data_IF_678645834601
#
_entry.id   IF_678645834601
#
_cell.length_a   1.000
_cell.length_b   1.000
_cell.length_c   1.000
_cell.angle_alpha   90.00
_cell.angle_beta   90.00
_cell.angle_gamma   90.00
#
_symmetry.space_group_name_H-M   'P 1'
#
loop_
_entity.id
_entity.type
_entity.pdbx_description
1 polymer ?
#
# COMPACT_ATOMS: atom_id res chain seq x y z
N UNK A 1 -26.07 15.78 0.02
CA UNK A 1 -26.18 14.54 -1.12
C UNK A 1 -27.22 14.02 -0.83
N UNK A 2 -28.51 13.21 -0.88
CA UNK A 2 -29.07 12.54 -0.75
C UNK A 2 -28.28 10.95 -0.72
N UNK A 3 -28.73 10.21 0.94
CA UNK A 3 -27.96 8.81 0.75
C UNK A 3 -28.57 7.91 -0.59
N UNK A 4 -29.59 8.47 -1.20
CA UNK A 4 -29.75 7.54 -2.42
C UNK A 4 -28.75 7.90 -3.78
N UNK A 5 -28.45 9.34 -3.93
CA UNK A 5 -27.15 9.63 -4.93
C UNK A 5 -26.57 9.11 -4.78
N UNK A 6 -26.04 8.79 -3.17
CA UNK A 6 -24.35 8.07 -2.90
C UNK A 6 -24.58 5.82 -3.11
N UNK A 7 -25.77 6.01 -2.95
CA UNK A 7 -26.00 4.74 -3.38
C UNK A 7 -25.60 4.14 -4.58
N UNK A 8 -26.39 4.80 -5.51
CA UNK A 8 -26.18 4.57 -7.06
C UNK A 8 -24.99 5.44 -7.73
N UNK A 9 -24.17 6.20 -7.13
CA UNK A 9 -23.02 6.23 -7.18
C UNK A 9 -22.10 5.05 -6.95
N UNK A 10 -21.98 4.07 -6.17
CA UNK A 10 -21.32 3.13 -5.68
C UNK A 10 -22.15 2.11 -6.66
N UNK A 11 -23.33 1.83 -6.77
CA UNK A 11 -23.56 0.74 -7.89
C UNK A 11 -23.12 0.97 -9.44
N UNK A 12 -22.82 1.90 -9.56
CA UNK A 12 -22.51 2.39 -11.28
C UNK A 12 -20.69 2.02 -11.19
N UNK A 13 -20.09 2.74 -10.00
CA UNK A 13 -18.98 2.74 -10.28
C UNK A 13 -18.27 1.09 -9.48
N UNK A 14 -17.78 0.18 -10.19
CA UNK A 14 -17.50 -1.23 -9.98
C UNK A 14 -16.21 -0.82 -8.98
N UNK A 15 -15.17 -0.08 -8.99
CA UNK A 15 -14.47 -0.17 -7.74
C UNK A 15 -14.94 0.26 -6.21
N UNK A 16 -16.44 0.27 -5.99
CA UNK A 16 -17.18 0.23 -5.38
C UNK A 16 -17.42 -1.29 -4.36
N UNK A 17 -17.51 -2.13 -5.16
CA UNK A 17 -18.59 -3.27 -5.46
C UNK A 17 -17.83 -4.01 -4.29
N UNK A 18 -18.34 -4.98 -3.62
CA UNK A 18 -17.53 -5.92 -2.83
C UNK A 18 -17.00 -6.99 -3.99
N UNK A 19 -15.70 -7.31 -3.45
CA UNK A 19 -14.73 -7.94 -4.20
C UNK A 19 -15.09 -9.12 -4.89
N UNK A 20 -16.03 -10.05 -3.91
CA UNK A 20 -15.99 -11.19 -4.65
C UNK A 20 -16.98 -10.90 -5.80
N UNK A 21 -17.97 -10.58 -6.42
CA UNK A 21 -18.66 -9.86 -7.01
C UNK A 21 -17.74 -9.54 -8.20
N UNK A 22 -16.41 -9.25 -8.41
CA UNK A 22 -15.93 -8.29 -9.13
C UNK A 22 -14.90 -9.25 -9.38
N UNK A 23 -14.68 -10.28 -8.70
CA UNK A 23 -13.86 -11.45 -8.81
C UNK A 23 -14.32 -12.72 -9.56
N UNK A 24 -15.62 -12.54 -9.21
CA UNK A 24 -16.47 -13.37 -9.90
C UNK A 24 -15.83 -14.32 -11.34
N UNK A 25 -15.71 -13.70 -11.79
CA UNK A 25 -15.49 -14.44 -13.51
C UNK A 25 -13.82 -14.89 -12.68
N UNK A 26 -13.20 -14.97 -11.84
CA UNK A 26 -11.85 -15.14 -11.85
C UNK A 26 -11.37 -16.49 -11.28
N UNK A 27 -12.98 -16.91 -10.38
CA UNK A 27 -13.22 -17.97 -10.26
C UNK A 27 -13.15 -19.53 -10.97
N UNK A 28 -14.47 -19.38 -12.04
CA UNK A 28 -14.29 -20.08 -13.32
C UNK A 28 -13.00 -20.37 -13.92
N UNK A 29 -11.93 -19.50 -14.03
CA UNK A 29 -10.83 -19.32 -14.60
C UNK A 29 -9.93 -19.74 -13.73
N UNK A 30 -10.24 -19.57 -12.59
CA UNK A 30 -8.66 -20.67 -11.52
C UNK A 30 -9.76 -22.33 -11.61
N UNK A 31 -10.99 -22.38 -11.89
CA UNK A 31 -11.34 -23.53 -11.43
C UNK A 31 -10.74 -24.57 -13.26
N UNK A 32 -10.77 -23.48 -13.83
CA UNK A 32 -10.32 -24.18 -15.35
C UNK A 32 -8.60 -24.75 -14.97
N UNK A 33 -7.76 -23.79 -14.66
CA UNK A 33 -6.62 -24.38 -14.05
C UNK A 33 -6.09 -25.19 -13.46
N UNK A 34 -7.15 -25.35 -12.27
CA UNK A 34 -7.67 -26.46 -11.32
C UNK A 34 -7.46 -27.91 -11.62
N UNK A 35 -8.07 -27.82 -12.93
CA UNK A 35 -8.54 -28.97 -13.73
C UNK A 35 -7.63 -29.45 -14.56
N UNK A 36 -7.05 -28.06 -15.38
CA UNK A 36 -5.58 -28.58 -16.39
C UNK A 36 -4.12 -29.10 -15.51
N UNK A 37 -4.11 -28.52 -15.27
CA UNK A 37 -3.08 -28.55 -14.26
C UNK A 37 -3.07 -30.46 -12.68
N UNK A 38 -3.80 -30.32 -12.35
CA UNK A 38 -4.48 -31.24 -11.43
C UNK A 38 -3.89 -30.88 -10.70
N UNK A 39 -3.66 -29.79 -10.19
CA UNK A 39 -3.55 -28.71 -8.68
C UNK A 39 -4.31 -27.75 -8.30
N UNK A 40 -4.53 -27.98 -7.29
CA UNK A 40 -5.52 -26.54 -6.27
C UNK A 40 -4.26 -25.41 -6.41
N UNK A 41 -3.02 -25.30 -6.22
CA UNK A 41 -2.12 -24.39 -5.58
C UNK A 41 -0.95 -24.16 -6.89
N UNK A 42 -1.82 -24.53 -8.05
CA UNK A 42 -1.29 -23.98 -9.28
C UNK A 42 -0.41 -22.44 -9.67
N UNK A 43 -0.86 -21.57 -8.80
CA UNK A 43 -0.14 -20.27 -8.59
C UNK A 43 0.85 -20.19 -7.76
N UNK A 44 1.24 -21.11 -6.84
CA UNK A 44 2.33 -21.49 -6.72
C UNK A 44 4.03 -21.45 -7.27
N UNK A 45 3.50 -21.65 -8.23
CA UNK A 45 4.68 -21.98 -9.47
C UNK A 45 4.52 -20.33 -9.98
N UNK A 46 3.92 -19.17 -10.30
CA UNK A 46 3.86 -18.51 -10.46
C UNK A 46 5.27 -17.82 -9.86
N UNK A 47 5.72 -17.95 -8.41
CA UNK A 47 6.27 -17.02 -7.63
C UNK A 47 7.05 -18.39 -6.70
N UNK A 48 7.85 -19.31 -7.11
CA UNK A 48 8.15 -20.47 -6.36
C UNK A 48 9.19 -20.53 -4.49
N UNK A 49 9.82 -19.18 -5.02
CA UNK A 49 10.00 -18.73 -3.57
C UNK A 49 9.55 -18.27 -2.76
N UNK A 50 8.59 -17.95 -3.07
CA UNK A 50 7.43 -16.85 -2.10
C UNK A 50 6.34 -17.66 -1.74
N UNK A 51 6.11 -17.64 -0.17
CA UNK A 51 5.24 -18.30 0.18
C UNK A 51 3.66 -18.27 -0.43
N UNK A 52 2.89 -19.52 -0.95
CA UNK A 52 1.77 -19.15 -1.39
C UNK A 52 1.91 -18.33 -2.78
N UNK A 53 3.09 -18.59 -3.29
CA UNK A 53 2.96 -17.40 -4.83
C UNK A 53 2.70 -16.05 -4.63
N UNK A 54 2.88 -15.63 -3.39
CA UNK A 54 2.07 -13.94 -3.36
C UNK A 54 0.52 -14.06 -3.28
N UNK A 55 -0.13 -15.27 -3.16
CA UNK A 55 -1.72 -15.18 -3.29
C UNK A 55 -2.20 -14.88 -2.20
N UNK A 56 -1.99 -14.91 -1.15
CA UNK A 56 -2.52 -14.71 0.48
C UNK A 56 -1.16 -14.76 1.53
N UNK A 57 -1.99 -13.96 2.26
CA UNK A 57 -0.92 -14.20 3.35
C UNK A 57 1.20 -14.48 4.27
N UNK A 58 0.71 -13.98 2.63
CA UNK A 58 2.60 -13.67 2.77
C UNK A 58 2.85 -12.63 4.16
N UNK A 59 4.31 -12.98 4.11
CA UNK A 59 4.68 -12.31 5.40
C UNK A 59 5.77 -10.92 4.52
N UNK A 60 5.96 -9.95 4.83
CA UNK A 60 6.59 -9.08 4.34
C UNK A 60 7.80 -8.59 4.47
N UNK A 61 8.27 -9.64 5.44
CA UNK A 61 9.53 -9.68 6.12
C UNK A 61 10.14 -10.92 5.29
N UNK A 62 9.97 -11.90 4.53
CA UNK A 62 10.03 -12.97 3.98
C UNK A 62 10.44 -12.84 2.59
N UNK A 63 9.38 -11.72 1.92
CA UNK A 63 9.53 -10.84 0.42
C UNK A 63 11.04 -10.09 0.93
N UNK A 64 10.95 -9.18 1.76
CA UNK A 64 12.09 -7.90 1.76
C UNK A 64 13.61 -9.07 1.94
N UNK A 65 13.84 -9.95 2.60
CA UNK A 65 14.88 -11.04 2.59
C UNK A 65 15.31 -11.67 1.79
N UNK A 66 14.34 -11.47 0.63
CA UNK A 66 14.74 -12.07 -0.63
C UNK A 66 14.95 -10.96 -1.69
N UNK A 67 15.09 -10.04 -1.81
CA UNK A 67 15.21 -8.27 -2.13
C UNK A 67 16.58 -8.26 -1.83
N UNK A 68 17.48 -7.53 -2.73
CA UNK A 68 18.51 -6.78 -1.94
C UNK A 68 18.26 -5.20 -1.25
N UNK A 69 19.24 -5.26 -0.20
CA UNK A 69 18.87 -4.52 0.67
C UNK A 69 18.49 -3.11 0.29
N UNK A 70 19.51 -2.63 -0.69
CA UNK A 70 19.28 -1.50 -1.16
C UNK A 70 17.87 -0.96 -1.45
N UNK A 71 17.07 -2.04 -2.11
CA UNK A 71 15.70 -1.42 -2.68
C UNK A 71 14.28 -1.27 -1.88
N UNK A 72 14.88 -1.98 -0.23
CA UNK A 72 13.75 -1.78 0.50
C UNK A 72 14.78 -0.11 1.55
N UNK A 73 13.77 0.00 2.57
CA UNK A 73 14.13 0.80 3.33
C UNK A 73 14.40 0.09 4.83
N UNK A 74 14.87 0.05 5.33
CA UNK A 74 15.64 -0.56 6.65
C UNK A 74 14.38 -0.93 7.82
N UNK A 75 14.43 -2.38 7.82
CA UNK A 75 12.87 -3.37 8.34
C UNK A 75 13.96 -4.06 9.56
N UNK A 76 13.24 -4.15 10.47
CA UNK A 76 13.22 -5.09 11.63
C UNK A 76 12.08 -5.73 11.85
N UNK A 77 11.79 -7.15 12.37
CA UNK A 77 10.78 -8.26 12.31
C UNK A 77 11.03 -7.91 14.31
N UNK A 78 9.46 -7.88 14.72
CA UNK A 78 9.64 -7.69 16.30
C UNK A 78 8.37 -8.61 16.23
N UNK A 79 8.55 -9.26 17.50
CA UNK A 79 7.66 -10.12 17.75
C UNK A 79 7.28 -9.36 18.84
N UNK A 80 5.77 -9.98 19.37
CA UNK A 80 4.61 -10.16 20.15
C UNK A 80 5.12 -9.54 21.26
N UNK A 81 6.21 -10.64 21.94
CA UNK A 81 6.72 -10.82 23.17
C UNK A 81 7.85 -9.90 23.59
N UNK A 82 8.71 -8.96 22.82
CA UNK A 82 9.72 -8.55 22.76
C UNK A 82 9.11 -7.21 23.69
N UNK A 83 10.36 -6.76 24.83
CA UNK A 83 9.96 -6.12 25.24
C UNK A 83 10.72 -4.74 24.84
N UNK A 84 9.88 -3.52 25.14
CA UNK A 84 10.47 -2.45 24.45
C UNK A 84 11.82 -1.68 24.72
N UNK A 85 12.50 -1.99 25.95
CA UNK A 85 14.63 -1.79 25.83
C UNK A 85 14.79 -3.17 24.49
N UNK A 86 14.78 -3.92 24.79
CA UNK A 86 15.11 -4.80 23.13
C UNK A 86 14.87 -4.47 22.47
N UNK A 87 13.47 -3.76 21.87
CA UNK A 87 13.17 -2.88 20.83
C UNK A 87 13.80 -1.69 20.48
N UNK A 88 14.40 -1.04 21.46
CA UNK A 88 15.01 0.03 21.25
C UNK A 88 16.30 -0.12 20.60
N UNK A 89 16.95 -1.09 21.41
CA UNK A 89 18.13 -1.71 21.24
C UNK A 89 18.27 -2.18 19.45
N UNK A 90 17.79 -2.82 19.02
CA UNK A 90 17.56 -3.47 17.39
C UNK A 90 17.15 -1.88 16.76
N UNK A 91 16.35 -1.29 17.16
CA UNK A 91 16.40 -0.15 16.20
C UNK A 91 17.55 1.21 16.41
N UNK A 92 18.14 0.76 17.15
CA UNK A 92 19.45 1.88 17.22
C UNK A 92 20.37 0.99 16.68
N UNK A 93 20.60 -0.19 16.85
CA UNK A 93 21.41 -1.24 16.11
C UNK A 93 21.48 -1.02 14.09
N UNK A 94 20.04 -1.28 13.95
CA UNK A 94 19.73 -0.97 12.86
C UNK A 94 19.53 0.53 12.44
N UNK A 95 20.09 1.46 13.02
CA UNK A 95 20.24 2.65 12.43
C UNK A 95 19.13 3.61 12.07
N UNK A 96 17.85 3.22 12.46
CA UNK A 96 16.35 3.52 12.51
C UNK A 96 16.34 4.79 13.08
N UNK A 97 15.20 5.78 12.48
CA UNK A 97 15.42 7.22 13.25
C UNK A 97 13.51 7.24 13.42
N UNK A 98 13.34 8.41 14.29
CA UNK A 98 12.05 8.75 14.13
C UNK A 98 11.59 10.05 13.84
N UNK A 99 10.71 10.32 12.84
CA UNK A 99 9.83 9.43 12.94
C UNK A 99 10.12 7.86 12.00
N UNK A 100 9.45 6.72 12.12
CA UNK A 100 9.39 4.93 11.62
C UNK A 100 8.03 5.05 11.27
N UNK A 101 8.15 3.98 10.65
CA UNK A 101 6.52 3.09 10.20
C UNK A 101 6.21 1.72 11.14
N UNK A 102 5.61 1.62 11.77
CA UNK A 102 5.36 0.47 12.16
C UNK A 102 4.13 -0.42 11.61
N UNK A 103 4.14 -1.15 11.26
CA UNK A 103 2.89 -1.92 10.41
C UNK A 103 2.95 -3.90 10.72
N UNK A 104 1.46 -4.48 10.28
CA UNK A 104 1.74 -5.61 10.75
C UNK A 104 2.58 -6.16 9.54
N UNK A 105 3.80 -7.27 9.97
CA UNK A 105 4.05 -7.96 8.84
C UNK A 105 3.25 -8.88 7.73
N UNK A 106 2.15 -9.41 8.38
CA UNK A 106 0.75 -10.22 7.88
C UNK A 106 -0.26 -9.23 7.85
N UNK A 107 -0.69 -8.77 6.65
CA UNK A 107 -1.69 -7.98 6.66
C UNK A 107 -2.06 -6.95 5.04
N UNK A 108 -3.66 -6.74 5.48
CA UNK A 108 -4.03 -6.13 3.98
C UNK A 108 -4.27 -4.52 4.48
N UNK A 109 -4.36 -3.64 2.90
CA UNK A 109 -5.04 -2.62 2.60
C UNK A 109 -4.75 -1.68 4.17
N UNK A 110 -3.12 -1.59 4.45
CA UNK A 110 -3.02 -0.62 5.34
C UNK A 110 -3.33 -0.81 6.70
N UNK A 111 -4.21 -1.82 7.01
CA UNK A 111 -4.56 -2.08 8.48
C UNK A 111 -3.55 -1.88 9.17
N UNK A 112 -3.60 -1.18 10.65
CA UNK A 112 -2.77 -1.05 11.40
C UNK A 112 -1.47 -0.70 11.01
N UNK A 113 -0.97 -0.07 9.90
CA UNK A 113 0.20 1.00 10.00
C UNK A 113 -0.32 2.38 10.44
N UNK A 114 0.81 2.90 10.95
CA UNK A 114 0.92 3.62 11.84
C UNK A 114 2.58 4.70 11.51
N UNK A 115 2.55 5.66 11.73
CA UNK A 115 3.91 6.48 11.42
C UNK A 115 3.93 7.15 12.93
N UNK A 116 4.92 6.68 13.50
CA UNK A 116 5.42 6.34 14.89
C UNK A 116 6.52 7.57 15.14
N UNK A 117 6.52 8.99 15.57
CA UNK A 117 7.35 9.86 16.19
C UNK A 117 7.90 9.98 17.25
N UNK A 118 7.55 9.06 18.38
CA UNK A 118 8.42 8.98 19.78
C UNK A 118 8.30 7.79 20.35
N UNK A 119 9.06 7.20 21.29
CA UNK A 119 9.08 5.95 21.83
C UNK A 119 7.59 5.75 22.23
N UNK A 120 6.93 6.69 23.60
CA UNK A 120 5.79 6.62 23.99
C UNK A 120 4.34 5.79 22.86
N UNK A 121 4.65 6.92 21.80
CA UNK A 121 3.88 6.46 20.60
C UNK A 121 4.14 4.85 20.10
N UNK A 122 5.38 4.60 20.25
CA UNK A 122 5.89 2.95 19.81
C UNK A 122 4.96 2.21 21.02
N UNK A 123 6.01 2.30 22.39
CA UNK A 123 4.95 1.55 23.75
C UNK A 123 3.15 1.41 23.49
N UNK A 124 2.39 3.09 22.72
CA UNK A 124 1.57 2.64 22.64
C UNK A 124 1.20 1.31 21.42
N UNK A 125 1.33 1.67 20.79
CA UNK A 125 1.37 0.74 19.65
C UNK A 125 1.45 -0.91 19.64
N UNK A 126 2.75 -0.98 20.41
CA UNK A 126 3.37 -2.27 21.01
C UNK A 126 2.23 -2.80 22.24
N UNK A 127 1.50 -2.32 22.99
CA UNK A 127 1.20 -2.97 23.95
C UNK A 127 -0.76 -3.39 22.86
N UNK A 128 -0.87 -2.89 22.07
CA UNK A 128 -1.62 -3.00 21.41
C UNK A 128 -1.69 -4.46 20.20
N UNK A 129 -0.69 -4.51 19.67
CA UNK A 129 -0.60 -5.37 18.92
C UNK A 129 -0.09 -6.69 19.38
N UNK A 130 -0.98 -7.70 19.08
CA UNK A 130 -1.18 -9.27 19.46
C UNK A 130 -0.57 -10.15 17.86
N UNK A 131 0.45 -8.77 17.04
CA UNK A 131 0.84 -10.17 15.45
C UNK A 131 1.95 -9.50 15.65
N UNK A 132 3.05 -10.15 14.47
CA UNK A 132 4.20 -9.49 14.47
C UNK A 132 4.16 -8.20 13.51
N UNK A 133 5.21 -7.55 13.67
CA UNK A 133 5.47 -6.07 13.51
C UNK A 133 6.31 -5.74 13.08
N UNK A 134 6.52 -5.27 11.67
CA UNK A 134 7.77 -4.65 11.18
C UNK A 134 7.75 -2.80 11.48
N UNK A 135 8.81 -2.87 11.93
CA UNK A 135 9.57 -1.20 12.33
C UNK A 135 10.20 -0.82 11.23
N UNK A 136 9.88 0.19 10.16
CA UNK A 136 10.84 0.54 9.05
C UNK A 136 11.10 1.76 8.93
N UNK A 137 12.09 2.26 8.52
CA UNK A 137 12.65 3.42 8.18
C UNK A 137 11.23 4.70 7.20
N UNK A 138 11.16 5.51 7.64
CA UNK A 138 10.19 6.65 6.99
C UNK A 138 10.88 7.51 5.79
N UNK A 139 10.20 6.73 4.62
CA UNK A 139 10.36 7.12 3.37
C UNK A 139 9.97 8.34 2.74
N UNK A 140 10.71 9.28 2.52
CA UNK A 140 10.49 10.86 2.80
C UNK A 140 9.62 11.08 1.84
N UNK A 141 9.39 10.35 0.77
CA UNK A 141 9.20 10.32 -0.85
C UNK A 141 7.41 10.76 -0.94
N UNK A 142 6.88 11.36 -1.53
CA UNK A 142 5.78 12.12 -1.43
C UNK A 142 4.50 11.25 -2.94
N UNK A 143 5.34 10.53 -3.99
CA UNK A 143 4.80 9.92 -4.80
C UNK A 143 4.76 8.35 -4.72
N UNK A 144 3.80 7.80 -5.05
CA UNK A 144 3.86 6.30 -4.32
C UNK A 144 2.80 5.70 -5.82
N UNK A 145 3.87 4.72 -6.40
CA UNK A 145 3.19 3.65 -7.69
C UNK A 145 3.21 2.10 -7.48
N UNK A 146 2.13 1.81 -8.27
CA UNK A 146 1.95 -0.06 -8.34
C UNK A 146 2.74 -0.02 -9.49
N UNK A 147 3.98 -0.85 -9.42
CA UNK A 147 4.41 -0.99 -10.79
C UNK A 147 4.23 -2.85 -10.76
N UNK A 148 3.82 -2.90 -12.26
CA UNK A 148 3.44 -4.61 -12.12
C UNK A 148 4.85 -5.14 -13.28
N UNK A 149 5.24 -6.31 -13.02
CA UNK A 149 6.45 -6.68 -13.51
C UNK A 149 5.67 -7.81 -13.45
N UNK A 150 6.40 -9.08 -15.25
CA UNK A 150 6.15 -10.38 -15.28
C UNK A 150 7.20 -10.56 -15.86
N UNK A 151 7.81 -11.72 -15.83
CA UNK A 151 9.00 -12.34 -16.17
C UNK A 151 8.64 -13.89 -17.17
N UNK A 152 8.16 -13.86 -18.44
CA UNK A 152 7.76 -15.57 -18.58
C UNK A 152 9.20 -16.72 -18.93
N UNK A 153 8.69 -17.50 -18.47
CA UNK A 153 10.04 -18.64 -18.99
C UNK A 153 11.29 -18.30 -20.37
N UNK A 154 12.28 -17.98 -20.04
CA UNK A 154 12.87 -17.55 -21.12
C UNK A 154 12.98 -16.70 -22.30
N UNK A 155 12.50 -15.10 -21.34
CA UNK A 155 11.84 -14.17 -22.03
C UNK A 155 12.62 -12.69 -20.99
N UNK A 156 12.92 -11.94 -21.26
CA UNK A 156 13.23 -11.19 -20.49
C UNK A 156 11.97 -10.78 -19.39
N UNK A 157 12.21 -10.26 -18.54
CA UNK A 157 10.87 -9.40 -18.03
C UNK A 157 10.38 -8.22 -18.39
N UNK A 158 9.34 -8.24 -18.15
CA UNK A 158 8.65 -6.13 -18.63
C UNK A 158 7.44 -5.70 -17.29
N UNK A 159 7.75 -4.50 -17.56
CA UNK A 159 6.54 -4.10 -17.12
C UNK A 159 5.60 -3.66 -17.69
N UNK A 160 4.28 -4.03 -17.19
CA UNK A 160 2.55 -4.74 -17.80
C UNK A 160 2.25 -3.72 -17.21
N UNK A 161 2.27 -2.55 -16.44
CA UNK A 161 1.55 -1.22 -16.06
C UNK A 161 2.04 -0.49 -15.25
N UNK A 162 1.93 0.30 -14.96
CA UNK A 162 1.78 1.50 -13.85
C UNK A 162 0.88 2.20 -13.24
N UNK A 163 0.65 1.92 -12.31
CA UNK A 163 -0.44 2.67 -11.51
C UNK A 163 -0.13 3.64 -10.28
N UNK A 164 -0.03 4.90 -10.62
CA UNK A 164 -0.14 6.17 -9.55
C UNK A 164 -0.99 5.94 -8.24
N UNK A 165 -0.41 6.60 -7.78
CA UNK A 165 -1.62 6.97 -6.71
C UNK A 165 -2.01 8.02 -6.17
N UNK A 166 -2.76 8.73 -6.66
CA UNK A 166 -3.28 10.22 -6.25
C UNK A 166 -3.77 10.42 -4.84
N UNK A 167 -3.38 10.74 -3.45
CA UNK A 167 -3.66 11.44 -2.56
C UNK A 167 -4.89 12.19 -2.01
N UNK A 168 -5.64 12.05 -1.02
CA UNK A 168 -6.66 12.68 -0.71
C UNK A 168 -6.12 14.03 -0.27
N UNK A 169 -5.66 14.90 -1.43
CA UNK A 169 -5.01 16.63 -1.13
C UNK A 169 -6.13 17.48 -0.96
N UNK A 170 -6.78 17.65 -0.35
CA UNK A 170 -7.73 19.02 0.09
C UNK A 170 -6.52 20.33 -0.24
N UNK A 171 -7.45 21.53 -0.57
CA UNK A 171 -6.56 22.79 -0.84
C UNK A 171 -7.71 23.84 -0.25
N UNK A 172 -7.32 24.38 0.23
CA UNK A 172 -8.24 25.42 1.14
C UNK A 172 -8.60 26.65 0.25
N UNK A 173 -9.68 27.47 0.34
CA UNK A 173 -9.89 28.77 0.02
C UNK A 173 -10.47 29.47 1.06
N UNK A 174 -10.02 29.38 2.03
CA UNK A 174 -9.85 30.22 2.74
C UNK A 174 -11.38 30.91 3.67
N UNK A 175 -12.63 29.99 3.33
CA UNK A 175 -13.78 30.12 3.59
C UNK A 175 -14.48 29.02 4.26
N UNK A 176 -14.36 27.99 3.54
CA UNK A 176 -14.93 26.70 3.68
C UNK A 176 -13.89 25.87 4.71
N UNK A 177 -14.88 25.13 5.85
CA UNK A 177 -14.00 24.12 6.40
C UNK A 177 -13.37 22.75 5.66
N UNK A 178 -12.79 22.15 6.44
CA UNK A 178 -12.46 21.04 5.65
C UNK A 178 -13.31 19.90 5.64
N UNK A 179 -14.24 20.03 6.41
CA UNK A 179 -15.84 19.09 6.34
C UNK A 179 -16.38 19.80 5.25
N UNK A 180 -16.62 20.85 4.73
CA UNK A 180 -17.57 21.62 3.90
C UNK A 180 -16.87 21.03 2.24
N UNK A 181 -15.38 21.06 2.31
CA UNK A 181 -14.39 20.81 1.56
C UNK A 181 -14.74 19.22 0.92
N UNK A 182 -14.54 18.86 1.60
CA UNK A 182 -15.12 17.60 1.31
C UNK A 182 -16.42 16.69 1.45
N UNK A 183 -17.17 18.14 0.98
CA UNK A 183 -18.95 17.53 0.94
C UNK A 183 -18.68 17.87 -0.46
N UNK A 184 -17.99 18.56 -1.29
CA UNK A 184 -17.94 19.21 -2.47
C UNK A 184 -17.63 17.95 -3.59
N UNK A 185 -16.58 17.07 -3.46
CA UNK A 185 -16.17 15.71 -4.12
C UNK A 185 -16.98 14.59 -3.13
N UNK A 186 -17.43 13.86 -4.27
CA UNK A 186 -18.49 12.44 -4.28
C UNK A 186 -17.33 11.31 -3.94
N UNK A 187 -16.25 11.38 -4.05
CA UNK A 187 -15.64 10.36 -3.60
C UNK A 187 -14.95 10.63 -2.15
N UNK A 188 -14.81 11.72 -1.67
CA UNK A 188 -14.80 12.33 -0.15
C UNK A 188 -15.49 12.09 0.64
N UNK A 189 -16.97 12.49 0.08
CA UNK A 189 -18.14 11.64 0.91
C UNK A 189 -17.97 10.59 1.36
N UNK A 190 -17.60 9.42 0.84
CA UNK A 190 -17.41 7.90 0.93
C UNK A 190 -16.64 7.58 1.97
N UNK A 191 -15.87 8.73 2.27
CA UNK A 191 -14.74 8.56 3.46
C UNK A 191 -15.16 9.10 5.09
N UNK A 192 -16.08 10.31 4.49
CA UNK A 192 -16.59 11.05 5.14
C UNK A 192 -16.58 10.58 6.89
N UNK A 193 -17.24 9.67 7.16
CA UNK A 193 -17.57 8.78 8.10
C UNK A 193 -16.10 8.32 8.68
N UNK A 194 -15.19 7.55 7.91
CA UNK A 194 -13.77 7.37 8.70
C UNK A 194 -13.46 8.63 9.62
N UNK A 195 -12.97 9.69 8.06
CA UNK A 195 -12.15 10.78 8.81
C UNK A 195 -12.94 11.63 9.83
N UNK A 196 -14.25 11.88 9.92
CA UNK A 196 -15.03 11.99 10.65
C UNK A 196 -14.55 11.64 12.50
N UNK A 197 -14.53 10.26 12.64
CA UNK A 197 -13.90 9.46 13.77
C UNK A 197 -12.42 9.73 13.95
N UNK A 198 -11.66 9.83 12.79
CA UNK A 198 -9.92 9.88 13.16
C UNK A 198 -10.06 11.38 13.21
N UNK A 199 -10.60 12.27 11.88
CA UNK A 199 -10.07 13.78 12.86
C UNK A 199 -11.24 14.91 13.67
N UNK A 200 -12.09 14.18 13.82
CA UNK A 200 -13.17 14.90 14.88
C UNK A 200 -13.04 16.48 14.63
N UNK A 201 -12.69 17.07 15.38
CA UNK A 201 -12.80 18.48 15.64
C UNK A 201 -11.88 19.74 14.56
N UNK A 202 -10.71 18.93 14.03
CA UNK A 202 -9.94 19.38 12.84
C UNK A 202 -10.79 19.51 11.87
N UNK A 203 -11.81 18.59 11.78
CA UNK A 203 -12.83 18.99 10.25
C UNK A 203 -13.24 20.33 10.49
N UNK A 204 -13.37 20.75 11.55
CA UNK A 204 -14.27 22.35 11.59
C UNK A 204 -12.91 23.53 11.13
N UNK A 205 -11.64 23.30 11.14
CA UNK A 205 -10.69 24.01 10.37
C UNK A 205 -10.90 24.43 9.22
N UNK A 206 -11.07 26.24 9.22
CA UNK A 206 -10.65 26.92 7.97
C UNK A 206 -9.12 26.86 7.20
N UNK A 207 -8.54 26.19 6.07
CA UNK A 207 -7.38 26.32 5.85
C UNK A 207 -7.50 27.47 5.27
N UNK A 208 -6.08 28.39 5.03
CA UNK A 208 -5.89 29.64 4.39
C UNK A 208 -6.17 29.26 3.03
N UNK A 209 -6.09 29.88 1.61
CA UNK A 209 -6.77 29.58 0.37
C UNK A 209 -4.99 29.40 0.02
N UNK A 210 -5.29 28.23 -0.82
CA UNK A 210 -3.74 28.05 -1.28
C UNK A 210 -3.49 26.82 -0.55
N UNK A 211 -3.48 26.57 1.00
CA UNK A 211 -3.24 25.76 1.92
C UNK A 211 -4.00 24.36 1.56
N UNK A 212 -2.57 23.53 1.68
CA UNK A 212 -2.90 22.21 1.19
C UNK A 212 -2.94 20.99 2.65
N UNK A 213 -3.71 20.25 2.69
CA UNK A 213 -4.08 19.27 3.66
C UNK A 213 -3.84 17.72 3.00
N UNK A 214 -3.00 16.99 3.86
CA UNK A 214 -3.56 15.33 3.09
C UNK A 214 -3.81 14.83 4.27
N UNK A 215 -5.21 14.47 3.92
CA UNK A 215 -5.76 13.91 5.17
C UNK A 215 -6.04 11.86 5.12
N UNK A 216 -5.29 11.49 4.22
CA UNK A 216 -5.05 9.96 3.73
C UNK A 216 -3.99 9.66 3.64
N UNK A 217 -2.77 10.43 4.15
CA UNK A 217 -1.49 10.31 3.83
C UNK A 217 -0.93 8.52 3.58
N UNK A 218 -1.87 7.74 3.48
CA UNK A 218 -1.78 5.67 3.42
C UNK A 218 -1.65 5.80 2.20
N UNK A 219 -1.34 5.37 0.99
CA UNK A 219 -1.96 4.85 -0.61
C UNK A 219 -3.04 3.35 -0.54
N UNK A 220 -4.39 3.59 0.13
CA UNK A 220 -5.03 2.78 -0.10
C UNK A 220 -6.16 3.40 -0.84
N UNK A 221 -7.22 2.28 -1.51
CA UNK A 221 -8.36 2.53 -2.61
C UNK A 221 -9.56 2.50 -1.58
N UNK A 222 -9.61 2.06 -0.10
CA UNK A 222 -10.47 1.82 0.29
C UNK A 222 -10.65 3.29 1.32
N UNK A 223 -9.74 4.15 1.59
CA UNK A 223 -9.51 5.95 2.23
C UNK A 223 -9.56 6.37 1.05
N UNK A 224 -10.23 6.21 0.19
CA UNK A 224 -10.26 8.08 -0.84
C UNK A 224 -8.72 7.95 -1.97
N UNK A 225 -7.88 6.99 -1.91
CA UNK A 225 -6.59 7.23 -2.59
C UNK A 225 -7.54 6.84 -4.12
N UNK A 226 -6.98 7.67 -5.11
CA UNK A 226 -7.38 7.54 -6.60
C UNK A 226 -6.27 6.59 -7.51
N UNK A 227 -6.58 5.42 -8.14
CA UNK A 227 -5.10 5.27 -9.34
C UNK A 227 -5.91 5.17 -10.34
N UNK A 228 -4.35 5.95 -11.22
CA UNK A 228 -4.51 6.61 -12.07
C UNK A 228 -3.33 5.63 -12.81
N UNK A 229 -4.23 5.21 -14.35
CA UNK A 229 -3.29 4.61 -14.88
C UNK A 229 -2.14 5.64 -15.44
N UNK A 230 -1.17 5.13 -15.05
CA UNK A 230 0.19 5.78 -15.91
C UNK A 230 1.14 4.89 -16.23
N UNK A 231 0.56 4.08 -17.21
CA UNK A 231 1.54 3.19 -17.80
C UNK A 231 2.22 3.44 -19.19
N UNK A 232 1.95 5.07 -19.73
CA UNK A 232 2.11 5.81 -20.74
C UNK A 232 4.06 5.95 -19.64
N UNK A 233 3.77 6.43 -18.53
CA UNK A 233 5.59 6.74 -18.44
C UNK A 233 6.34 5.72 -18.19
N UNK A 234 5.97 4.49 -18.87
CA UNK A 234 7.19 3.61 -19.08
C UNK A 234 8.07 3.87 -20.55
N UNK A 235 9.47 3.82 -19.51
CA UNK A 235 10.17 4.42 -20.58
C UNK A 235 11.53 2.72 -20.41
N UNK A 236 12.55 3.01 -22.12
CA UNK A 236 12.99 1.30 -22.03
C UNK A 236 14.19 1.67 -20.76
N UNK A 237 14.84 2.64 -20.37
CA UNK A 237 15.42 2.59 -18.94
C UNK A 237 15.19 2.29 -17.72
N UNK A 238 13.74 2.53 -17.36
CA UNK A 238 12.86 2.03 -16.42
C UNK A 238 12.97 0.53 -16.54
N UNK A 239 12.35 0.31 -17.45
CA UNK A 239 12.46 -1.10 -17.87
C UNK A 239 13.59 -2.24 -17.31
N UNK A 240 14.70 -1.48 -18.00
CA UNK A 240 16.19 -2.42 -17.95
C UNK A 240 16.31 -2.28 -16.46
N UNK A 241 16.28 -1.31 -15.79
CA UNK A 241 16.63 -0.84 -14.51
C UNK A 241 15.81 -1.64 -13.60
N UNK A 242 14.13 -2.38 -13.88
CA UNK A 242 13.42 -3.52 -13.42
C UNK A 242 13.43 -4.80 -13.52
N UNK A 243 14.37 -5.14 -14.96
CA UNK A 243 14.76 -6.04 -15.00
C UNK A 243 16.17 -6.47 -14.13
N UNK A 244 16.95 -5.50 -14.31
CA UNK A 244 18.33 -5.54 -13.41
C UNK A 244 17.71 -6.07 -11.78
N UNK A 245 16.82 -5.21 -11.25
CA UNK A 245 16.26 -5.35 -9.50
C UNK A 245 15.82 -7.01 -9.74
N UNK A 246 14.63 -7.12 -10.36
CA UNK A 246 13.87 -8.52 -10.35
C UNK A 246 14.64 -9.44 -10.77
N UNK A 247 15.93 -9.35 -11.64
CA UNK A 247 16.66 -10.35 -11.92
C UNK A 247 17.41 -11.31 -10.68
N UNK A 248 17.42 -9.87 -9.56
CA UNK A 248 18.45 -10.48 -8.20
C UNK A 248 17.63 -10.96 -7.70
N UNK A 249 16.15 -11.04 -8.03
CA UNK A 249 15.24 -11.80 -6.66
C UNK A 249 14.74 -12.95 -7.53
N UNK A 250 15.47 -14.42 -6.57
CA UNK A 250 15.54 -15.52 -7.03
C UNK A 250 13.80 -16.01 -6.89
N UNK A 251 13.62 -16.73 -8.42
CA UNK A 251 12.04 -17.08 -8.01
C UNK A 251 11.00 -15.93 -8.28
N UNK A 252 11.34 -15.02 -8.22
CA UNK A 252 10.39 -14.21 -8.57
C UNK A 252 9.93 -13.36 -9.80
N UNK A 253 9.00 -14.01 -10.62
CA UNK A 253 8.42 -13.93 -11.70
C UNK A 253 7.31 -13.33 -12.42
N UNK A 254 6.41 -12.81 -11.08
CA UNK A 254 5.32 -11.93 -11.42
C UNK A 254 4.82 -11.10 -10.13
N UNK A 255 3.91 -10.20 -10.23
CA UNK A 255 4.15 -9.55 -8.87
C UNK A 255 3.77 -7.65 -9.47
N UNK A 256 2.71 -6.90 -8.32
CA UNK A 256 3.25 -5.63 -7.95
C UNK A 256 3.94 -5.02 -6.83
N UNK A 257 4.78 -4.36 -7.47
CA UNK A 257 5.57 -3.67 -6.23
C UNK A 257 5.53 -2.36 -5.96
N UNK A 258 5.09 -2.04 -5.02
CA UNK A 258 4.56 -0.62 -4.28
C UNK A 258 5.97 0.37 -3.82
N UNK A 259 6.08 1.28 -5.15
CA UNK A 259 7.39 2.35 -5.18
C UNK A 259 7.06 3.34 -4.31
N UNK A 260 8.04 4.07 -3.78
CA UNK A 260 7.54 5.18 -3.11
C UNK A 260 9.02 6.10 -4.03
N UNK A 261 8.62 7.20 -4.62
CA UNK A 261 9.62 8.06 -5.54
C UNK A 261 9.26 9.46 -5.22
N UNK A 262 10.76 10.19 -5.88
CA UNK A 262 10.97 11.59 -5.71
C UNK A 262 10.42 11.78 -7.28
N UNK A 263 10.85 11.34 -7.99
CA UNK A 263 10.80 11.74 -9.78
C UNK A 263 11.06 10.35 -10.83
N UNK A 264 10.63 10.17 -11.80
CA UNK A 264 10.59 9.26 -12.66
C UNK A 264 11.95 8.92 -13.11
N UNK A 265 12.72 10.25 -12.95
CA UNK A 265 14.02 10.30 -13.62
C UNK A 265 15.30 9.49 -12.64
N UNK A 266 14.63 9.19 -11.33
CA UNK A 266 15.56 9.12 -10.10
C UNK A 266 15.19 6.94 -10.11
#
# INVERSE_FOLDING_TARGET
>A
MTKLNLFLHKLVHWEYWPYQVVYFPVYFQYLYYVIRTRSFFYFNASNPTIKNGVFFMESKKEIYDLIPSEYYPKTLLIEPNETLETIQEKIKEADIEFPLIAKPDIGLRGTAVKKIHTTEELDNYLKKAKFDILIQDLIPYENEIGLFYVKLPNQPGKITGIVAKEFMILTGNGKNTIRELLHQDKRYLLQLEVLEEEYKDKLNIILNEGETINLVPYGNHCRGTKFVDASHEITPEMMESFNTICSQINGFHFGRMDIMYHSYED
#
